data_IF_364804789194
#
_entry.id   IF_364804789194
#
_cell.length_a   1.000
_cell.length_b   1.000
_cell.length_c   1.000
_cell.angle_alpha   90.00
_cell.angle_beta   90.00
_cell.angle_gamma   90.00
#
_symmetry.space_group_name_H-M   'P 1'
#
loop_
_entity.id
_entity.type
_entity.pdbx_description
1 polymer ?
#
# COMPACT_ATOMS: atom_id res chain seq x y z
N UNK A 1 0.30 -7.07 -4.56
CA UNK A 1 1.31 -8.13 -4.10
C UNK A 1 1.65 -8.26 -3.09
N UNK A 2 2.70 -7.21 -2.58
CA UNK A 2 4.09 -7.50 -1.30
C UNK A 2 3.64 -6.84 -0.02
N UNK A 3 2.61 -6.16 -0.13
CA UNK A 3 2.24 -5.19 0.97
C UNK A 3 2.50 -5.33 2.45
N UNK A 4 2.48 -6.89 2.40
CA UNK A 4 2.97 -7.23 3.92
C UNK A 4 4.49 -7.46 4.39
N UNK A 5 5.00 -6.61 3.09
CA UNK A 5 6.82 -6.43 4.03
C UNK A 5 7.01 -5.22 4.33
N UNK A 6 6.13 -4.53 4.54
CA UNK A 6 6.12 -3.29 5.34
C UNK A 6 6.35 -3.29 7.10
N UNK A 7 5.90 -4.70 6.88
CA UNK A 7 5.85 -5.46 8.77
C UNK A 7 7.12 -5.61 9.02
N UNK A 8 7.89 -5.79 7.87
CA UNK A 8 9.47 -6.00 8.26
C UNK A 8 10.21 -5.02 8.12
N UNK A 9 9.33 -3.75 7.90
CA UNK A 9 10.59 -2.60 7.78
C UNK A 9 9.92 -1.67 9.11
N UNK A 10 8.70 -2.21 9.51
CA UNK A 10 8.56 -1.46 10.72
C UNK A 10 9.18 -2.40 12.13
N UNK A 11 9.01 -3.63 11.97
CA UNK A 11 9.72 -4.59 12.71
C UNK A 11 11.17 -4.13 13.39
N UNK A 12 12.00 -3.79 12.05
CA UNK A 12 13.41 -3.38 12.14
C UNK A 12 13.68 -2.09 12.10
N UNK A 13 12.39 -1.28 12.69
CA UNK A 13 12.95 0.44 12.96
C UNK A 13 13.40 1.37 11.76
N UNK A 14 12.78 0.60 10.52
CA UNK A 14 13.15 1.24 9.09
C UNK A 14 12.49 2.74 9.16
N UNK A 15 13.39 3.91 9.08
CA UNK A 15 12.92 5.21 8.59
C UNK A 15 12.28 5.23 6.92
N UNK A 16 11.53 4.17 6.56
CA UNK A 16 11.13 5.31 5.02
C UNK A 16 10.07 5.63 4.72
N UNK A 17 10.05 6.52 3.90
CA UNK A 17 8.90 7.12 3.20
C UNK A 17 8.74 6.76 2.46
N UNK A 18 7.28 5.88 2.37
CA UNK A 18 6.39 5.41 1.05
C UNK A 18 5.44 6.49 0.71
N UNK A 19 5.37 6.79 -0.90
CA UNK A 19 4.49 7.13 -1.75
C UNK A 19 3.27 5.98 -2.27
N UNK A 20 2.22 5.74 -1.75
CA UNK A 20 1.60 5.21 -2.82
C UNK A 20 0.32 6.11 -3.58
N UNK A 21 0.96 5.21 -4.50
CA UNK A 21 0.09 5.71 -5.85
C UNK A 21 -1.19 5.22 -6.05
N UNK A 22 -2.64 5.66 -5.28
CA UNK A 22 -3.89 4.72 -5.59
C UNK A 22 -4.79 5.45 -6.28
N UNK A 23 -4.41 4.62 -7.77
CA UNK A 23 -5.30 4.90 -9.37
C UNK A 23 -6.18 3.70 -9.47
N UNK A 24 -6.71 3.47 -8.47
CA UNK A 24 -7.89 1.95 -8.86
C UNK A 24 -7.59 1.07 -9.54
N UNK A 25 -6.61 0.68 -10.09
CA UNK A 25 -5.88 -0.08 -11.10
C UNK A 25 -4.76 -0.35 -11.74
N UNK A 26 -4.74 -1.30 -12.39
CA UNK A 26 -3.37 -1.33 -13.54
C UNK A 26 -3.73 -0.22 -14.51
N UNK A 27 -3.40 0.91 -13.85
CA UNK A 27 -3.03 2.17 -15.23
C UNK A 27 -2.13 2.01 -16.21
N UNK A 28 -0.85 1.45 -16.08
CA UNK A 28 -0.42 1.18 -17.11
C UNK A 28 -1.12 -0.07 -18.65
N UNK A 29 -1.49 -1.06 -17.68
CA UNK A 29 -2.49 -1.90 -18.52
C UNK A 29 -3.71 -1.68 -19.26
N UNK A 30 -4.07 -0.32 -18.65
CA UNK A 30 -5.10 0.50 -19.17
C UNK A 30 -4.74 1.17 -20.73
N UNK A 31 -3.54 1.67 -20.79
CA UNK A 31 -2.88 2.43 -21.60
C UNK A 31 -2.37 1.44 -23.03
N UNK A 32 -1.83 0.20 -23.05
CA UNK A 32 -1.62 -0.54 -23.26
C UNK A 32 -2.68 -1.57 -24.28
N UNK A 33 -3.75 -1.99 -23.39
CA UNK A 33 -4.60 -2.85 -23.36
C UNK A 33 -5.92 -3.00 -22.10
N UNK A 34 -6.97 -1.70 -22.53
CA UNK A 34 -7.67 -1.88 -21.81
C UNK A 34 -9.14 -3.03 -21.77
N UNK A 35 -9.19 -3.41 -20.43
CA UNK A 35 -10.02 -4.70 -20.56
C UNK A 35 -10.03 -4.88 -18.28
N UNK A 36 -11.40 -5.84 -17.98
CA UNK A 36 -11.88 -6.30 -16.49
C UNK A 36 -10.74 -6.49 -15.75
N UNK A 37 -9.34 -7.29 -16.29
CA UNK A 37 -8.83 -7.52 -15.28
C UNK A 37 -7.71 -6.66 -14.63
N UNK A 38 -8.04 -5.51 -15.64
CA UNK A 38 -7.18 -3.77 -14.86
C UNK A 38 -7.86 -3.32 -13.64
N UNK A 39 -8.84 -3.97 -13.46
CA UNK A 39 -9.70 -3.59 -11.99
C UNK A 39 -9.46 -4.61 -10.68
N UNK A 40 -8.87 -3.70 -9.88
CA UNK A 40 -8.47 -4.58 -8.25
C UNK A 40 -9.06 -3.81 -7.29
N UNK A 41 -9.27 -4.27 -6.06
CA UNK A 41 -10.16 -4.19 -5.26
C UNK A 41 -9.32 -3.18 -4.33
N UNK A 42 -9.94 -1.45 -4.94
CA UNK A 42 -9.34 -0.85 -3.90
C UNK A 42 -9.67 -1.28 -2.06
N UNK A 43 -8.24 -0.68 -1.72
CA UNK A 43 -7.99 -0.83 0.01
C UNK A 43 -8.23 -0.13 0.81
N UNK A 44 -8.28 0.47 2.38
CA UNK A 44 -7.71 1.42 2.78
C UNK A 44 -6.20 1.33 3.06
N UNK A 45 -5.56 2.05 2.25
CA UNK A 45 -3.75 1.41 2.48
C UNK A 45 -3.47 2.02 3.32
N UNK A 46 -3.86 3.02 4.16
CA UNK A 46 -3.58 3.77 5.23
C UNK A 46 -3.83 2.96 6.44
N UNK A 47 -5.26 2.40 6.77
CA UNK A 47 -5.80 1.94 7.15
C UNK A 47 -4.84 0.28 7.76
N UNK A 48 -4.61 -0.17 6.73
CA UNK A 48 -3.52 -2.00 6.65
C UNK A 48 -2.13 -1.16 7.16
N UNK A 49 -1.36 -0.25 7.46
CA UNK A 49 -0.51 0.11 7.79
C UNK A 49 -0.61 0.45 9.41
N UNK A 50 -1.31 1.23 9.74
CA UNK A 50 -2.25 0.97 10.93
C UNK A 50 -2.36 -0.31 11.70
N UNK A 51 -3.03 -0.88 10.82
CA UNK A 51 -3.13 -2.66 11.52
C UNK A 51 -2.02 -3.16 11.77
N UNK A 52 -1.04 -3.46 10.76
CA UNK A 52 0.22 -3.94 10.83
C UNK A 52 0.89 -3.29 12.06
N UNK A 53 1.01 -1.91 12.05
CA UNK A 53 2.02 -1.13 13.05
C UNK A 53 1.15 -1.50 14.46
N UNK A 54 0.08 -2.12 14.39
CA UNK A 54 -0.49 -2.44 15.83
C UNK A 54 -0.44 -1.83 17.41
N UNK A 55 -0.20 -0.81 17.03
CA UNK A 55 0.00 0.52 18.54
C UNK A 55 1.34 0.64 19.05
N UNK A 56 2.39 -0.55 18.02
CA UNK A 56 3.81 -0.68 18.80
C UNK A 56 4.78 -0.02 17.61
N UNK A 57 5.63 0.74 18.52
CA UNK A 57 6.75 1.92 17.98
C UNK A 57 6.11 3.27 17.10
N UNK A 58 7.23 3.87 16.15
CA UNK A 58 6.38 4.91 15.56
C UNK A 58 5.92 5.01 14.33
N UNK A 59 4.96 5.03 13.31
CA UNK A 59 4.27 5.48 12.49
C UNK A 59 3.82 6.15 12.39
N UNK A 60 3.67 6.90 10.91
CA UNK A 60 2.49 8.47 10.82
C UNK A 60 2.16 7.39 9.56
N UNK A 61 0.73 7.85 9.21
CA UNK A 61 -0.24 6.99 8.07
C UNK A 61 -0.77 8.97 7.89
N UNK A 62 -1.15 9.40 6.88
CA UNK A 62 -1.54 9.89 6.06
C UNK A 62 -2.90 9.74 4.73
N UNK A 63 -3.93 10.05 4.43
CA UNK A 63 -4.77 10.06 3.21
C UNK A 63 -4.36 11.35 2.10
#
# INVERSE_FOLDING_TARGET
VTGQDVSTMLRHGQRSIIFLINNGGYTIEVEIHDGPYNLIKNWDYAGFVDAIHNGEGNCWTVK
#
